data_IF_672382527524
#
_entry.id   IF_672382527524
#
_cell.length_a   1.000
_cell.length_b   1.000
_cell.length_c   1.000
_cell.angle_alpha   90.00
_cell.angle_beta   90.00
_cell.angle_gamma   90.00
#
_symmetry.space_group_name_H-M   'P 1'
#
loop_
_entity.id
_entity.type
_entity.pdbx_description
1 polymer ?
#
# COMPACT_ATOMS: atom_id res chain seq x y z
N UNK A 1 -32.39 13.59 -0.38
CA UNK A 1 -31.13 14.62 -0.01
C UNK A 1 -30.35 13.58 0.33
N UNK A 2 -28.76 13.05 0.44
CA UNK A 2 -27.57 12.45 1.13
C UNK A 2 -27.14 13.42 0.63
N UNK A 3 -26.40 14.21 2.47
CA UNK A 3 -25.36 15.08 2.34
C UNK A 3 -24.28 14.35 1.96
N UNK A 4 -23.65 14.94 1.06
CA UNK A 4 -22.08 14.70 0.71
C UNK A 4 -21.46 15.68 2.28
N UNK A 5 -20.93 15.03 3.42
CA UNK A 5 -20.29 15.85 3.94
C UNK A 5 -18.77 15.75 3.19
N UNK A 6 -17.93 16.80 3.38
CA UNK A 6 -16.49 16.35 2.82
C UNK A 6 -15.95 15.92 3.93
N UNK A 7 -15.09 14.84 3.66
CA UNK A 7 -14.16 13.51 4.29
C UNK A 7 -13.46 15.10 4.85
N UNK A 8 -12.91 14.60 6.08
CA UNK A 8 -11.79 15.75 6.94
C UNK A 8 -10.46 15.95 6.42
N UNK A 9 -10.46 17.56 6.11
CA UNK A 9 -9.61 18.09 5.54
C UNK A 9 -8.30 17.82 5.27
N UNK A 10 -7.84 17.12 3.89
CA UNK A 10 -6.94 16.33 3.31
C UNK A 10 -5.51 16.80 4.11
N UNK A 11 -4.86 16.51 4.76
CA UNK A 11 -3.84 16.52 5.60
C UNK A 11 -2.83 17.18 4.31
N UNK A 12 -2.28 17.91 3.93
CA UNK A 12 -2.11 18.66 3.12
C UNK A 12 -0.93 18.45 3.53
N UNK A 13 0.25 17.95 4.36
CA UNK A 13 1.79 17.62 4.38
C UNK A 13 1.93 16.12 3.16
N UNK A 14 3.38 15.84 3.00
CA UNK A 14 3.91 15.00 2.25
C UNK A 14 3.22 14.05 3.67
N UNK A 15 3.19 13.37 4.74
CA UNK A 15 3.13 12.50 5.80
C UNK A 15 1.72 12.24 5.93
N UNK A 16 0.56 13.45 5.62
CA UNK A 16 -0.40 13.14 5.29
C UNK A 16 -1.59 12.54 3.76
N UNK A 17 -0.43 12.85 2.89
CA UNK A 17 -0.21 12.53 1.73
C UNK A 17 0.19 10.79 1.36
N UNK A 18 1.13 10.50 2.22
CA UNK A 18 1.70 9.18 2.27
C UNK A 18 1.01 8.74 2.59
N UNK A 19 0.63 8.67 4.17
CA UNK A 19 -0.56 7.98 4.91
C UNK A 19 -2.10 7.59 3.83
N UNK A 20 -2.47 8.59 3.55
CA UNK A 20 -3.63 8.35 2.22
C UNK A 20 -3.56 7.17 1.20
N UNK A 21 -2.52 7.54 0.74
CA UNK A 21 -1.94 6.52 -0.34
C UNK A 21 -1.48 5.18 0.16
N UNK A 22 -0.99 5.22 1.07
CA UNK A 22 -1.05 4.18 1.86
C UNK A 22 -2.23 3.23 2.31
N UNK A 23 -3.10 3.57 2.88
CA UNK A 23 -4.28 3.35 3.12
C UNK A 23 -4.75 3.04 1.84
N UNK A 24 -5.11 3.57 0.46
CA UNK A 24 -5.54 2.93 -0.72
C UNK A 24 -5.03 1.64 -1.32
N UNK A 25 -3.90 1.65 -1.10
CA UNK A 25 -2.84 0.70 -1.32
C UNK A 25 -3.28 -0.38 -0.84
N UNK A 26 -3.48 -0.48 0.36
CA UNK A 26 -3.26 -1.66 1.50
C UNK A 26 -5.35 -2.05 0.74
N UNK A 27 -6.51 -1.28 1.26
CA UNK A 27 -7.76 -1.53 0.42
C UNK A 27 -7.35 -2.43 -0.80
N UNK A 28 -7.08 -1.67 -1.42
CA UNK A 28 -7.21 -2.24 -3.34
C UNK A 28 -5.48 -3.62 -3.33
N UNK A 29 -4.97 -4.00 -2.24
CA UNK A 29 -4.74 -5.46 -2.13
C UNK A 29 -4.86 -6.40 -1.48
N UNK A 30 -5.53 -6.26 0.13
CA UNK A 30 -5.88 -7.05 0.68
C UNK A 30 -7.49 -6.83 1.13
N UNK A 31 -8.08 -5.81 0.56
CA UNK A 31 -9.67 -5.75 0.87
C UNK A 31 -10.43 -5.54 -0.34
N UNK A 32 -10.14 -5.59 -1.50
CA UNK A 32 -10.51 -4.97 -3.16
C UNK A 32 -12.08 -4.77 -2.66
N UNK A 33 -12.66 -5.55 -2.65
CA UNK A 33 -14.20 -5.69 -2.82
C UNK A 33 -14.80 -5.30 -1.40
N UNK A 34 -14.23 -4.52 -0.51
CA UNK A 34 -14.82 -4.02 0.89
C UNK A 34 -14.98 -2.82 0.94
N UNK A 35 -15.85 -2.03 1.60
CA UNK A 35 -15.67 -0.79 1.89
C UNK A 35 -15.88 -0.93 3.03
N UNK A 36 -14.83 0.39 3.82
CA UNK A 36 -15.31 0.63 5.31
C UNK A 36 -15.48 2.35 5.80
N UNK A 37 -16.32 2.39 6.69
CA UNK A 37 -16.82 3.57 7.06
C UNK A 37 -15.70 4.50 7.61
N UNK A 38 -15.94 5.84 8.11
CA UNK A 38 -14.78 6.67 8.44
C UNK A 38 -13.87 6.25 9.56
N UNK A 39 -14.96 5.84 10.66
CA UNK A 39 -14.08 5.36 12.11
C UNK A 39 -13.07 4.37 11.53
N UNK A 40 -13.14 3.66 11.04
CA UNK A 40 -12.20 2.09 10.49
C UNK A 40 -11.01 3.13 9.95
N UNK A 41 -11.22 3.79 8.92
CA UNK A 41 -10.04 4.67 7.88
C UNK A 41 -9.69 5.83 8.93
N UNK A 42 -10.23 6.56 10.26
CA UNK A 42 -9.42 7.07 11.05
C UNK A 42 -8.57 6.33 12.15
N UNK A 43 -8.98 5.18 12.14
CA UNK A 43 -7.98 4.26 13.17
C UNK A 43 -6.74 3.35 12.42
N UNK A 44 -7.16 3.16 11.19
CA UNK A 44 -6.02 2.42 9.96
C UNK A 44 -4.85 3.96 10.03
N UNK A 45 -5.67 5.07 9.77
CA UNK A 45 -4.96 6.31 9.44
C UNK A 45 -3.37 6.52 10.39
N UNK A 46 -3.97 6.66 11.45
CA UNK A 46 -3.27 6.95 12.66
C UNK A 46 -1.93 5.69 13.19
N UNK A 47 -2.36 4.21 12.68
CA UNK A 47 -1.30 3.19 12.51
C UNK A 47 -0.27 3.20 11.56
N UNK A 48 -1.06 3.61 10.31
CA UNK A 48 -0.12 3.89 9.30
C UNK A 48 0.85 5.01 9.56
N UNK A 49 0.17 6.04 9.99
CA UNK A 49 0.95 7.35 10.70
C UNK A 49 1.90 7.19 11.33
N UNK A 50 1.79 6.55 12.78
CA UNK A 50 3.22 5.72 13.66
C UNK A 50 4.14 4.68 12.62
N UNK A 51 3.59 3.85 11.60
CA UNK A 51 4.81 3.26 11.45
C UNK A 51 5.48 4.20 10.18
N UNK A 52 5.16 5.22 9.76
CA UNK A 52 5.51 6.09 8.72
C UNK A 52 6.13 7.36 9.32
N UNK A 53 5.96 7.64 10.55
CA UNK A 53 6.32 8.87 11.43
C UNK A 53 8.02 8.92 11.99
N UNK A 54 8.76 8.80 11.24
CA UNK A 54 10.29 9.13 10.98
C UNK A 54 10.59 9.71 9.53
N UNK A 55 10.54 11.27 9.47
CA UNK A 55 11.36 11.91 8.22
C UNK A 55 12.63 11.08 7.42
N UNK A 56 13.30 11.02 8.41
CA UNK A 56 14.75 10.75 7.70
C UNK A 56 14.92 9.22 7.11
N UNK A 57 13.58 8.33 7.26
CA UNK A 57 13.92 7.05 6.82
C UNK A 57 12.35 6.85 6.36
N UNK A 58 11.90 7.75 5.96
CA UNK A 58 10.15 7.61 5.39
C UNK A 58 10.15 6.87 4.21
N UNK A 59 10.94 6.73 3.36
CA UNK A 59 10.94 6.44 2.13
C UNK A 59 11.24 5.05 2.04
N UNK A 60 12.16 4.60 3.17
CA UNK A 60 12.38 3.35 3.61
C UNK A 60 11.33 2.43 4.46
N UNK A 61 10.42 3.20 5.18
CA UNK A 61 9.39 2.53 6.20
C UNK A 61 8.60 2.45 4.64
N UNK A 62 8.24 3.34 3.50
CA UNK A 62 6.91 3.33 3.01
C UNK A 62 7.59 1.91 2.07
N UNK A 63 8.79 2.06 1.44
CA UNK A 63 8.81 0.61 0.67
C UNK A 63 8.77 -0.88 1.52
N UNK A 64 9.37 -0.94 2.94
CA UNK A 64 9.14 -1.97 3.94
C UNK A 64 7.36 -2.11 4.25
N UNK A 65 6.75 -1.37 4.31
CA UNK A 65 5.13 -1.28 4.51
C UNK A 65 4.59 -2.14 3.24
N UNK A 66 4.69 -1.02 2.44
CA UNK A 66 4.18 -2.41 1.03
C UNK A 66 4.54 -3.62 0.80
N UNK A 67 6.21 -3.32 0.54
CA UNK A 67 6.16 -4.68 0.23
C UNK A 67 5.90 -6.03 1.27
N UNK A 68 5.95 -5.66 2.45
CA UNK A 68 4.87 -6.53 3.64
C UNK A 68 3.65 -6.54 3.40
N UNK A 69 2.78 -5.76 2.49
CA UNK A 69 1.67 -5.97 1.93
C UNK A 69 1.43 -6.72 1.05
N UNK A 70 2.06 -6.30 -0.12
CA UNK A 70 2.65 -7.74 -1.20
C UNK A 70 2.77 -9.02 -0.81
N UNK A 71 3.41 -9.29 0.03
CA UNK A 71 4.20 -10.58 0.72
C UNK A 71 2.67 -11.07 1.63
N UNK A 72 1.85 -10.35 1.87
CA UNK A 72 0.79 -10.86 2.57
C UNK A 72 -0.25 -11.05 1.59
N UNK A 73 -0.68 -10.62 0.18
CA UNK A 73 -1.68 -10.67 -0.43
C UNK A 73 -1.00 -12.14 -1.64
N UNK A 74 0.55 -12.29 -1.54
CA UNK A 74 0.67 -13.43 -2.29
C UNK A 74 0.42 -14.63 -1.62
N UNK A 75 0.66 -14.42 0.03
CA UNK A 75 0.01 -15.31 0.84
C UNK A 75 -1.11 -15.88 0.77
N UNK A 76 -1.95 -14.90 0.93
CA UNK A 76 -3.76 -15.50 0.60
C UNK A 76 -3.82 -15.48 -0.52
N UNK A 77 -3.24 -15.54 -1.69
CA UNK A 77 -3.61 -16.20 -3.18
C UNK A 77 -2.92 -17.39 -3.45
N UNK A 78 -2.12 -18.17 -2.42
CA UNK A 78 -1.79 -19.66 -2.24
C UNK A 78 -2.76 -20.10 -1.19
N UNK A 79 -3.59 -19.83 -0.79
CA UNK A 79 -4.94 -20.67 -0.33
C UNK A 79 -3.91 -20.39 1.50
N UNK A 80 -3.52 -19.65 1.50
CA UNK A 80 -3.35 -19.58 3.42
C UNK A 80 -4.40 -19.21 4.05
N UNK A 81 -5.06 -19.66 4.54
CA UNK A 81 -6.40 -19.49 5.23
C UNK A 81 -6.56 -18.66 6.63
N UNK A 82 -6.34 -17.30 5.90
CA UNK A 82 -6.61 -16.16 6.82
C UNK A 82 -7.84 -15.44 6.89
N UNK A 83 -8.98 -15.59 7.02
CA UNK A 83 -9.90 -14.44 7.30
C UNK A 83 -9.66 -13.21 7.66
N UNK A 84 -9.00 -12.12 7.21
CA UNK A 84 -8.23 -11.01 6.59
C UNK A 84 -9.11 -10.05 8.06
N UNK A 85 -8.76 -9.65 9.25
CA UNK A 85 -9.69 -8.81 9.98
C UNK A 85 -10.13 -7.57 9.39
N UNK A 86 -10.84 -6.87 10.06
CA UNK A 86 -10.69 -5.45 9.40
C UNK A 86 -9.70 -4.83 9.89
N UNK A 87 -9.01 -3.61 8.38
CA UNK A 87 -7.65 -3.29 8.49
C UNK A 87 -7.20 -2.22 9.57
N UNK A 88 -7.70 -2.06 10.52
CA UNK A 88 -7.50 -1.33 12.01
C UNK A 88 -7.12 -2.15 12.69
N UNK A 89 -7.38 -3.64 13.17
CA UNK A 89 -6.61 -4.97 13.47
C UNK A 89 -5.73 -5.32 12.85
N UNK A 90 -5.75 -5.28 11.63
CA UNK A 90 -4.48 -5.97 11.14
C UNK A 90 -3.53 -5.48 11.24
N UNK A 91 -3.19 -3.84 10.78
CA UNK A 91 -2.44 -3.01 11.30
C UNK A 91 -1.74 -3.18 12.91
N UNK A 92 -2.70 -3.49 13.94
CA UNK A 92 -1.89 -3.48 14.95
C UNK A 92 -1.09 -4.68 15.29
N UNK A 93 -0.34 -3.95 16.11
CA UNK A 93 1.24 -4.09 16.36
C UNK A 93 1.09 -5.65 17.30
N UNK A 94 0.52 -5.95 17.90
CA UNK A 94 -0.23 -6.83 19.05
C UNK A 94 -0.83 -8.07 18.19
N UNK A 95 -1.24 -7.94 17.47
CA UNK A 95 -2.30 -9.05 16.56
C UNK A 95 -1.45 -9.69 15.47
N UNK A 96 -0.59 -10.89 16.04
CA UNK A 96 0.15 -11.70 15.05
C UNK A 96 -0.17 -12.06 14.32
N UNK A 97 -1.41 -12.40 13.55
CA UNK A 97 -1.76 -12.84 12.17
C UNK A 97 -1.65 -11.84 11.45
N UNK A 98 -1.56 -10.51 10.99
CA UNK A 98 -1.82 -9.13 10.90
C UNK A 98 -0.19 -8.89 9.95
N UNK A 99 -0.08 -7.30 10.52
CA UNK A 99 1.13 -6.65 9.63
C UNK A 99 2.20 -7.10 10.37
N UNK A 100 2.15 -7.64 11.46
CA UNK A 100 3.09 -8.24 12.49
C UNK A 100 4.06 -9.39 11.70
N UNK A 101 2.90 -10.32 11.22
CA UNK A 101 3.03 -11.64 10.90
C UNK A 101 4.13 -11.61 9.57
N UNK A 102 4.27 -10.47 8.82
CA UNK A 102 4.83 -10.19 7.50
C UNK A 102 6.55 -9.83 7.58
N UNK A 103 6.80 -9.26 8.95
CA UNK A 103 8.16 -8.97 9.07
C UNK A 103 9.31 -10.28 8.79
N UNK A 104 8.51 -11.40 8.99
CA UNK A 104 9.36 -12.42 8.89
C UNK A 104 9.66 -12.70 7.62
N UNK A 105 8.44 -12.64 6.62
CA UNK A 105 8.48 -12.89 5.10
C UNK A 105 9.59 -11.76 4.55
N UNK A 106 9.29 -10.85 5.47
CA UNK A 106 10.11 -9.79 4.39
C UNK A 106 12.15 -9.93 5.15
N UNK A 107 12.11 -9.64 6.16
CA UNK A 107 13.49 -10.39 6.43
C UNK A 107 13.99 -11.61 5.37
N UNK A 108 13.51 -12.53 5.63
CA UNK A 108 13.45 -13.66 4.16
C UNK A 108 13.88 -13.39 2.52
N UNK A 109 13.08 -11.99 1.71
CA UNK A 109 13.07 -11.16 1.28
C UNK A 109 14.03 -10.36 0.85
N UNK A 110 14.37 -9.70 1.96
CA UNK A 110 15.85 -8.83 2.02
C UNK A 110 17.10 -9.89 2.02
N UNK A 111 17.18 -11.07 2.62
CA UNK A 111 18.48 -11.94 2.90
C UNK A 111 18.45 -12.59 1.40
N UNK A 112 17.45 -12.81 0.38
CA UNK A 112 17.06 -13.37 -0.72
C UNK A 112 17.24 -12.29 -1.78
N UNK A 113 17.71 -11.22 -1.84
CA UNK A 113 18.08 -10.38 -2.73
C UNK A 113 19.88 -10.25 -2.34
N UNK A 114 20.15 -10.46 -1.40
CA UNK A 114 21.48 -10.48 -0.85
C UNK A 114 22.26 -11.80 -2.01
N UNK A 115 21.65 -12.75 -2.01
CA UNK A 115 22.01 -14.29 -2.49
C UNK A 115 21.63 -14.10 -3.65
N UNK A 116 20.65 -13.31 -4.43
CA UNK A 116 20.10 -13.42 -5.98
C UNK A 116 19.81 -11.90 -6.01
N UNK A 117 20.85 -11.40 -7.15
CA UNK A 117 20.53 -10.09 -7.33
C UNK A 117 19.07 -9.62 -8.30
N UNK A 118 18.64 -8.72 -7.46
CA UNK A 118 17.47 -8.67 -8.98
C UNK A 118 15.97 -9.52 -8.16
N UNK A 119 16.10 -10.32 -7.41
CA UNK A 119 15.25 -10.76 -6.88
C UNK A 119 14.07 -9.64 -6.06
N UNK A 120 12.82 -10.14 -6.55
CA UNK A 120 11.79 -9.65 -6.85
C UNK A 120 11.70 -8.46 -6.61
N UNK A 121 12.51 -7.78 -7.94
CA UNK A 121 13.11 -6.10 -7.86
C UNK A 121 11.70 -5.71 -8.55
N UNK A 122 10.43 -6.62 -9.22
CA UNK A 122 9.56 -6.07 -9.45
C UNK A 122 8.58 -5.38 -8.35
N UNK A 123 8.78 -5.83 -7.01
CA UNK A 123 7.88 -5.51 -5.72
C UNK A 123 8.63 -3.96 -5.83
N UNK A 124 10.05 -3.76 -5.49
CA UNK A 124 10.18 -2.61 -5.18
C UNK A 124 10.28 -1.50 -6.55
N UNK A 125 10.24 -2.32 -7.66
CA UNK A 125 10.11 -0.80 -8.51
C UNK A 125 8.32 -0.63 -8.51
N UNK A 126 7.71 -1.67 -8.33
CA UNK A 126 5.97 -0.29 -7.80
C UNK A 126 6.14 0.14 -6.80
N UNK A 127 6.31 -0.34 -5.69
CA UNK A 127 6.46 0.61 -4.55
C UNK A 127 7.42 1.67 -4.45
N UNK A 128 8.80 2.05 -4.87
CA UNK A 128 9.58 3.31 -5.01
C UNK A 128 8.29 4.35 -6.51
N UNK A 129 8.06 3.42 -7.39
CA UNK A 129 7.30 4.72 -8.01
C UNK A 129 6.05 5.09 -7.55
N UNK A 130 5.31 4.08 -6.64
CA UNK A 130 3.89 4.04 -6.16
C UNK A 130 4.52 5.97 -5.15
N UNK A 131 5.37 5.63 -4.30
CA UNK A 131 5.87 6.80 -3.21
C UNK A 131 6.14 8.15 -4.03
N UNK A 132 6.91 7.36 -5.34
CA UNK A 132 7.18 8.76 -6.17
C UNK A 132 5.66 9.61 -6.54
N UNK A 133 5.12 8.87 -6.94
CA UNK A 133 3.67 9.59 -7.24
C UNK A 133 3.16 9.82 -6.40
N UNK A 134 3.31 9.42 -5.02
CA UNK A 134 2.25 9.55 -3.87
C UNK A 134 2.87 11.30 -3.08
N UNK A 135 3.96 11.52 -3.49
CA UNK A 135 5.41 11.85 -3.19
C UNK A 135 4.38 13.50 -3.70
N UNK A 136 4.57 13.44 -5.37
CA UNK A 136 5.30 14.44 -6.28
C UNK A 136 3.47 14.46 -6.82
N UNK A 137 2.69 13.56 -7.12
CA UNK A 137 1.94 13.25 -8.13
C UNK A 137 1.95 13.50 -9.41
N UNK A 138 2.99 13.06 -10.01
CA UNK A 138 3.74 12.96 -11.31
C UNK A 138 3.31 11.12 -12.05
N UNK A 139 2.00 11.59 -13.37
CA UNK A 139 2.03 11.00 -13.86
C UNK A 139 2.66 10.16 -14.76
N UNK A 140 4.29 10.99 -14.94
CA UNK A 140 5.15 10.24 -15.42
C UNK A 140 5.81 9.09 -14.72
N UNK A 141 5.83 8.95 -13.71
CA UNK A 141 6.31 7.86 -12.64
C UNK A 141 5.34 6.98 -13.20
N UNK A 142 4.06 6.56 -13.11
CA UNK A 142 3.35 5.85 -13.61
C UNK A 142 2.88 5.22 -14.57
N UNK A 143 3.62 6.16 -15.87
CA UNK A 143 4.11 5.42 -17.27
C UNK A 143 4.95 4.93 -17.01
N UNK A 144 5.92 5.02 -16.06
CA UNK A 144 7.46 4.98 -16.14
C UNK A 144 7.64 3.06 -15.38
N UNK A 145 6.63 3.22 -14.26
CA UNK A 145 6.37 1.73 -13.42
C UNK A 145 5.74 0.63 -14.15
N UNK A 146 4.46 1.28 -15.33
CA UNK A 146 3.77 0.42 -16.36
C UNK A 146 4.62 -0.26 -17.44
N UNK A 147 5.30 0.72 -17.45
CA UNK A 147 6.46 0.12 -19.03
C UNK A 147 7.32 -1.19 -18.51
N UNK A 148 8.23 -0.84 -17.24
CA UNK A 148 9.08 -1.49 -16.47
C UNK A 148 8.31 -2.98 -16.14
N UNK A 149 6.55 -2.89 -15.26
CA UNK A 149 6.15 -3.84 -15.26
C UNK A 149 5.94 -4.72 -16.39
N UNK A 150 5.48 -4.31 -17.75
CA UNK A 150 5.51 -4.82 -18.82
C UNK A 150 6.62 -5.64 -19.17
N UNK A 151 7.78 -4.71 -18.77
CA UNK A 151 9.23 -5.29 -19.62
C UNK A 151 9.40 -7.06 -18.69
N UNK A 152 9.20 -6.75 -17.79
CA UNK A 152 9.11 -7.59 -16.73
C UNK A 152 8.17 -8.76 -16.16
N UNK A 153 6.95 -8.61 -17.38
CA UNK A 153 6.51 -9.51 -17.82
C UNK A 153 4.92 -9.78 -16.01
N UNK A 154 5.20 -8.45 -15.48
CA UNK A 154 4.82 -8.54 -13.62
C UNK A 154 3.16 -8.36 -13.98
N UNK A 155 2.74 -8.80 -14.60
CA UNK A 155 0.68 -8.80 -14.98
C UNK A 155 -0.16 -8.29 -14.00
N UNK A 156 0.68 -9.12 -12.62
CA UNK A 156 -0.38 -9.31 -11.64
C UNK A 156 0.20 -8.09 -10.92
N UNK A 157 0.95 -7.25 -10.85
CA UNK A 157 1.48 -6.20 -10.26
C UNK A 157 0.97 -4.96 -11.29
N UNK A 158 0.86 -4.87 -12.18
CA UNK A 158 0.10 -4.30 -12.85
C UNK A 158 -1.18 -4.53 -12.92
N UNK A 159 -2.04 -4.97 -12.38
CA UNK A 159 -3.28 -5.11 -12.37
C UNK A 159 -3.33 -4.78 -10.90
N UNK A 160 -3.00 -5.08 -10.02
CA UNK A 160 -2.74 -4.07 -8.75
C UNK A 160 -2.07 -2.69 -8.82
N UNK A 161 -1.52 -2.04 -9.74
CA UNK A 161 -0.96 -0.54 -9.59
C UNK A 161 -2.15 0.26 -10.05
N UNK A 162 -3.48 -0.57 -10.83
CA UNK A 162 -4.35 0.05 -11.46
C UNK A 162 -5.35 0.12 -10.90
N UNK A 163 -5.67 -1.09 -10.02
CA UNK A 163 -6.88 -0.88 -9.02
C UNK A 163 -6.15 -0.03 -7.87
N UNK A 164 -4.87 0.05 -7.54
CA UNK A 164 -4.92 0.82 -6.18
C UNK A 164 -4.96 2.55 -7.17
N UNK A 165 -4.61 2.88 -8.22
CA UNK A 165 -4.56 4.22 -8.63
C UNK A 165 -6.24 4.46 -9.05
N UNK A 166 -6.92 3.72 -9.16
CA UNK A 166 -8.46 3.75 -9.23
C UNK A 166 -8.50 4.21 -8.04
N UNK A 167 -8.76 3.48 -6.84
CA UNK A 167 -9.37 3.24 -5.80
C UNK A 167 -8.91 4.74 -4.96
N UNK A 168 -7.47 5.25 -5.14
CA UNK A 168 -7.08 6.51 -5.08
C UNK A 168 -7.98 7.76 -5.44
N UNK A 169 -8.19 7.63 -6.73
CA UNK A 169 -8.86 8.29 -7.80
C UNK A 169 -10.11 8.20 -7.48
N UNK A 170 -10.69 7.32 -7.35
CA UNK A 170 -12.38 7.55 -6.58
C UNK A 170 -12.44 8.04 -5.78
N UNK A 171 -11.97 8.17 -4.63
CA UNK A 171 -11.93 8.59 -3.49
C UNK A 171 -10.83 10.19 -3.33
N UNK A 172 -10.68 10.79 -4.06
CA UNK A 172 -9.57 11.85 -4.30
C UNK A 172 -10.57 12.67 -5.47
N UNK A 173 -11.07 11.98 -6.54
CA UNK A 173 -11.86 13.24 -7.35
C UNK A 173 -13.28 13.28 -6.88
N UNK A 174 -13.25 14.70 -7.15
CA UNK A 174 -14.57 15.07 -7.37
C UNK A 174 -14.86 15.24 -8.60
N UNK A 175 -15.68 14.48 -9.01
CA UNK A 175 -15.97 13.60 -10.48
C UNK A 175 -15.58 14.42 -11.39
N UNK A 176 -14.78 14.58 -12.34
CA UNK A 176 -14.43 15.71 -13.55
C UNK A 176 -16.07 16.18 -13.99
#
# INVERSE_FOLDING_TARGET
MRRIIPLPLADRTISGRLCNAAWHFMCAVLWPEQSFDDEEHKRSIVLIRTHLDYPIVMEARFIEFYERLLLAHEAINLGQPNCLPQPSVWLQPHYLEGYSATNNKYQRLLYKRLDVPGYRSDYFILVSNYYKYSYGNRRSTLVTCRRILLRLNAFDLLSLLYRTIFHYSFFHSKLI
#
